data_IF_377910802210
#
_entry.id   IF_377910802210
#
_cell.length_a   1.000
_cell.length_b   1.000
_cell.length_c   1.000
_cell.angle_alpha   90.00
_cell.angle_beta   90.00
_cell.angle_gamma   90.00
#
_symmetry.space_group_name_H-M   'P 1'
#
loop_
_entity.id
_entity.type
_entity.pdbx_description
1 polymer ?
#
# COMPACT_ATOMS: atom_id res chain seq x y z
N UNK A 1 25.73 -5.88 22.53
CA UNK A 1 24.47 -4.75 23.23
C UNK A 1 23.42 -5.42 23.51
N UNK A 2 22.65 -6.62 22.49
CA UNK A 2 21.66 -7.06 22.18
C UNK A 2 21.88 -8.34 23.72
N UNK A 3 22.66 -8.77 24.17
CA UNK A 3 22.29 -9.60 25.08
C UNK A 3 21.94 -8.83 26.52
N UNK A 4 22.14 -7.64 26.81
CA UNK A 4 21.89 -7.22 27.94
C UNK A 4 20.16 -7.10 27.85
N UNK A 5 19.49 -6.65 26.62
CA UNK A 5 18.37 -5.90 26.30
C UNK A 5 17.79 -7.52 26.79
N UNK A 6 17.67 -8.68 26.23
CA UNK A 6 17.11 -9.93 26.79
C UNK A 6 17.08 -10.41 28.60
N UNK A 7 18.26 -10.23 28.78
CA UNK A 7 18.14 -10.15 30.30
C UNK A 7 17.49 -9.18 31.09
N UNK A 8 17.56 -8.08 30.44
CA UNK A 8 16.16 -6.87 31.25
C UNK A 8 14.73 -7.73 30.91
N UNK A 9 14.82 -7.86 29.73
CA UNK A 9 13.16 -8.20 29.24
C UNK A 9 12.91 -9.05 29.81
N UNK A 10 13.46 -10.32 30.42
CA UNK A 10 13.29 -11.84 31.02
C UNK A 10 13.12 -11.48 32.51
N UNK A 11 13.92 -10.69 33.45
CA UNK A 11 13.63 -10.45 34.55
C UNK A 11 12.44 -9.56 35.02
N UNK A 12 11.78 -8.58 34.11
CA UNK A 12 10.92 -7.51 34.31
C UNK A 12 9.34 -8.17 34.12
N UNK A 13 9.53 -9.69 33.42
CA UNK A 13 8.43 -10.47 32.82
C UNK A 13 9.05 -11.65 33.26
N UNK A 14 8.59 -12.19 34.15
CA UNK A 14 9.13 -14.03 34.34
C UNK A 14 8.12 -14.46 34.16
N UNK A 15 6.58 -13.79 33.69
CA UNK A 15 5.41 -14.66 33.11
C UNK A 15 6.01 -14.69 31.65
N UNK A 16 6.67 -14.09 30.71
CA UNK A 16 7.12 -14.62 29.61
C UNK A 16 7.81 -15.53 28.92
N UNK A 17 6.93 -16.80 29.57
CA UNK A 17 7.24 -17.94 29.77
C UNK A 17 8.83 -18.53 28.80
N UNK A 18 9.81 -18.43 29.71
CA UNK A 18 10.87 -18.82 29.55
C UNK A 18 11.38 -19.18 28.29
N UNK A 19 11.33 -17.63 27.86
CA UNK A 19 11.97 -17.32 26.26
C UNK A 19 11.09 -17.24 25.05
N UNK A 20 10.32 -18.41 24.95
CA UNK A 20 9.47 -19.24 23.88
C UNK A 20 8.53 -17.93 22.96
N UNK A 21 8.14 -17.17 23.28
CA UNK A 21 6.83 -16.70 22.86
C UNK A 21 7.25 -15.34 22.38
N UNK A 22 8.15 -14.72 22.21
CA UNK A 22 8.81 -13.76 20.98
C UNK A 22 9.03 -14.34 19.49
N UNK A 23 8.72 -15.22 19.24
CA UNK A 23 9.00 -15.33 17.94
C UNK A 23 7.89 -15.25 16.54
N UNK A 24 7.27 -15.25 16.75
CA UNK A 24 6.20 -14.82 15.08
C UNK A 24 5.51 -13.57 15.68
N UNK A 25 4.99 -13.34 16.38
CA UNK A 25 3.61 -12.54 16.10
C UNK A 25 4.86 -10.72 16.49
N UNK A 26 5.15 -10.55 17.35
CA UNK A 26 6.37 -9.55 17.12
C UNK A 26 7.47 -9.46 16.16
N UNK A 27 7.72 -10.39 15.41
CA UNK A 27 8.61 -10.15 14.09
C UNK A 27 7.84 -9.24 12.70
N UNK A 28 5.93 -9.70 13.05
CA UNK A 28 5.30 -9.15 12.14
C UNK A 28 4.92 -8.17 12.11
N UNK A 29 4.64 -8.11 13.38
CA UNK A 29 4.66 -6.45 13.88
C UNK A 29 5.48 -5.78 13.95
N UNK A 30 6.79 -5.76 14.16
CA UNK A 30 8.08 -5.10 13.86
C UNK A 30 8.24 -4.88 12.59
N UNK A 31 7.97 -5.50 11.12
CA UNK A 31 7.47 -5.68 9.78
C UNK A 31 6.92 -4.65 9.78
N UNK A 32 6.00 -4.60 10.10
CA UNK A 32 4.29 -3.88 9.80
C UNK A 32 4.67 -2.40 10.05
N UNK A 33 5.14 -1.95 11.36
CA UNK A 33 5.94 -0.55 11.43
C UNK A 33 6.70 -0.33 11.00
N UNK A 34 8.22 -0.81 10.49
CA UNK A 34 9.07 -0.07 9.47
C UNK A 34 8.18 -0.27 8.29
N UNK A 35 7.66 -1.17 7.89
CA UNK A 35 6.80 -0.39 6.23
C UNK A 35 5.95 0.50 6.39
N UNK A 36 5.33 0.63 7.82
CA UNK A 36 4.28 1.92 8.10
C UNK A 36 5.75 2.77 8.10
N UNK A 37 6.53 2.97 8.99
CA UNK A 37 7.32 4.50 8.66
C UNK A 37 7.86 4.38 7.40
N UNK A 38 8.49 3.39 6.53
CA UNK A 38 8.71 3.85 5.54
C UNK A 38 8.04 4.42 4.40
N UNK A 39 6.50 4.03 4.15
CA UNK A 39 5.02 4.57 3.83
C UNK A 39 4.84 6.05 4.48
N UNK A 40 5.31 6.45 5.05
CA UNK A 40 5.51 7.58 5.96
C UNK A 40 6.27 8.54 5.53
N UNK A 41 7.80 8.28 5.06
CA UNK A 41 8.10 8.92 4.55
C UNK A 41 8.04 10.58 4.06
N UNK A 42 8.48 11.67 4.21
CA UNK A 42 7.60 12.41 3.93
C UNK A 42 7.99 12.72 2.14
N UNK A 43 8.96 13.03 1.92
CA UNK A 43 8.60 12.75 -0.08
C UNK A 43 8.08 11.96 -0.45
N UNK A 44 7.40 10.51 0.23
CA UNK A 44 7.03 9.36 -0.43
C UNK A 44 4.96 9.97 -0.50
N UNK A 45 4.56 11.24 0.74
CA UNK A 45 3.28 11.12 1.40
C UNK A 45 2.67 12.24 0.00
N UNK A 46 3.03 12.97 -0.60
CA UNK A 46 2.95 13.10 -1.84
C UNK A 46 2.09 12.50 -3.07
N UNK A 47 3.45 11.53 -4.22
CA UNK A 47 3.49 10.58 -4.35
C UNK A 47 2.21 9.71 -4.02
N UNK A 48 2.51 9.18 -2.86
CA UNK A 48 1.38 8.65 -2.65
C UNK A 48 -0.13 8.70 -2.49
N UNK A 49 -0.14 10.26 -1.81
CA UNK A 49 -1.70 10.81 -2.00
C UNK A 49 -2.10 10.92 -3.25
N UNK A 50 -1.58 11.33 -4.70
CA UNK A 50 -1.88 11.49 -5.81
C UNK A 50 -2.31 10.17 -6.18
N UNK A 51 -1.35 8.75 -5.97
CA UNK A 51 -1.99 7.50 -6.14
C UNK A 51 -3.60 6.76 -6.00
N UNK A 52 -3.82 7.41 -4.30
CA UNK A 52 -5.00 7.06 -3.61
C UNK A 52 -5.95 8.19 -4.28
N UNK A 53 -5.95 9.47 -4.83
CA UNK A 53 -6.72 10.46 -4.87
C UNK A 53 -7.08 9.93 -6.53
N UNK A 54 -6.53 9.37 -7.38
CA UNK A 54 -6.26 8.65 -8.88
C UNK A 54 -7.64 7.65 -8.48
N UNK A 55 -6.87 6.93 -7.68
CA UNK A 55 -7.92 5.47 -6.75
C UNK A 55 -8.86 5.49 -6.70
N UNK A 56 -9.53 6.98 -6.05
CA UNK A 56 -10.36 7.17 -5.32
C UNK A 56 -11.35 8.11 -6.61
N UNK A 57 -10.91 8.56 -7.64
CA UNK A 57 -11.63 9.43 -8.37
C UNK A 57 -12.43 8.30 -9.42
N UNK A 58 -11.20 7.07 -9.75
CA UNK A 58 -11.92 6.63 -10.61
C UNK A 58 -12.90 5.52 -10.06
N UNK A 59 -13.12 5.11 -8.91
CA UNK A 59 -13.74 4.33 -8.06
C UNK A 59 -15.12 5.38 -7.54
N UNK A 60 -14.87 6.49 -7.76
CA UNK A 60 -16.42 7.20 -7.45
C UNK A 60 -17.08 7.96 -8.34
N UNK A 61 -16.42 8.06 -9.94
CA UNK A 61 -16.98 8.99 -10.53
C UNK A 61 -17.33 7.40 -11.84
N UNK A 62 -18.90 7.39 -12.26
CA UNK A 62 -19.02 6.16 -12.65
C UNK A 62 -18.52 6.07 -14.20
N UNK A 63 -18.78 7.28 -15.25
CA UNK A 63 -17.73 7.56 -16.28
C UNK A 63 -16.43 7.53 -16.11
N UNK A 64 -15.94 7.87 -15.15
CA UNK A 64 -14.35 7.63 -15.23
C UNK A 64 -14.12 5.72 -15.03
N UNK A 65 -14.43 5.39 -14.02
CA UNK A 65 -14.37 3.93 -13.55
C UNK A 65 -15.16 3.31 -15.01
N UNK A 66 -16.23 3.74 -15.61
CA UNK A 66 -16.40 2.98 -17.19
C UNK A 66 -15.03 2.62 -17.99
N UNK A 67 -14.74 4.25 -18.29
CA UNK A 67 -13.52 4.43 -19.40
C UNK A 67 -12.32 3.76 -18.66
N UNK A 68 -12.11 3.38 -17.53
CA UNK A 68 -11.26 2.99 -17.03
C UNK A 68 -10.85 1.28 -17.48
N UNK A 69 -12.12 0.77 -17.17
CA UNK A 69 -12.45 -0.57 -17.62
C UNK A 69 -12.20 -0.83 -19.23
N UNK A 70 -13.04 0.29 -19.74
CA UNK A 70 -12.75 -0.21 -21.27
C UNK A 70 -11.05 -0.45 -21.80
N UNK A 71 -10.51 0.88 -21.01
CA UNK A 71 -8.90 0.83 -21.63
C UNK A 71 -8.20 0.16 -20.67
N UNK A 72 -8.41 -0.85 -19.49
CA UNK A 72 -7.62 -2.23 -18.71
C UNK A 72 -7.88 -3.18 -19.78
N UNK A 73 -9.21 -3.68 -20.52
CA UNK A 73 -9.28 -4.97 -21.33
C UNK A 73 -8.17 -4.41 -22.43
N UNK A 74 -7.83 -3.54 -23.17
CA UNK A 74 -6.89 -3.04 -24.03
C UNK A 74 -5.53 -4.05 -23.32
N UNK A 75 -5.04 -3.63 -21.62
CA UNK A 75 -3.74 -4.05 -21.20
C UNK A 75 -4.10 -5.54 -20.47
N UNK A 76 -4.44 -6.32 -20.42
CA UNK A 76 -4.63 -7.28 -19.42
C UNK A 76 -3.72 -7.17 -18.75
N UNK A 77 -3.33 -7.26 -17.11
CA UNK A 77 -2.34 -7.03 -16.32
C UNK A 77 -2.15 -9.01 -16.59
N UNK A 78 -0.71 -9.09 -15.91
CA UNK A 78 0.25 -10.01 -16.42
C UNK A 78 0.32 -10.93 -14.86
N UNK A 79 -0.30 -10.29 -14.03
CA UNK A 79 -0.86 -10.38 -12.34
C UNK A 79 -2.21 -10.73 -12.24
N UNK A 80 -2.12 -11.51 -11.04
CA UNK A 80 -3.36 -11.68 -10.00
C UNK A 80 -4.33 -10.71 -9.46
N UNK A 81 -3.20 -9.72 -9.56
CA UNK A 81 -3.37 -8.11 -8.52
C UNK A 81 -4.28 -7.33 -9.44
N UNK A 82 -5.60 -7.67 -9.96
CA UNK A 82 -6.37 -7.30 -10.62
C UNK A 82 -6.81 -6.02 -10.41
N UNK A 83 -7.60 -5.59 -9.15
CA UNK A 83 -8.42 -4.67 -8.87
C UNK A 83 -7.93 -3.37 -8.30
N UNK A 84 -8.33 -2.04 -8.49
CA UNK A 84 -8.03 -1.22 -7.85
C UNK A 84 -8.69 -0.46 -6.23
N UNK A 85 -7.88 -0.66 -5.64
CA UNK A 85 -8.03 -0.76 -4.25
C UNK A 85 -7.87 0.39 -3.90
N UNK A 86 -8.72 1.47 -2.56
CA UNK A 86 -8.60 1.87 -1.50
C UNK A 86 -7.94 1.33 -0.37
N UNK A 87 -6.65 1.93 -0.20
CA UNK A 87 -5.87 1.78 0.75
C UNK A 87 -6.51 2.02 2.09
N UNK A 88 -6.11 1.49 3.35
CA UNK A 88 -6.32 1.30 4.90
C UNK A 88 -5.28 2.23 5.25
N UNK A 89 -4.69 3.32 5.33
CA UNK A 89 -4.04 3.89 5.54
C UNK A 89 -2.88 3.48 6.73
N UNK A 90 -3.76 2.87 8.00
CA UNK A 90 -3.39 2.49 9.23
C UNK A 90 -2.78 0.96 8.92
N UNK A 91 -2.94 0.51 7.33
CA UNK A 91 -2.16 -1.08 7.48
C UNK A 91 -1.52 -1.04 5.85
N UNK A 92 -0.48 -0.90 6.25
CA UNK A 92 0.98 -1.10 5.57
C UNK A 92 0.94 -1.92 4.04
N UNK A 93 0.04 -3.06 4.49
CA UNK A 93 -0.13 -3.86 3.69
C UNK A 93 -1.47 -3.46 2.41
N UNK A 94 -1.97 -3.04 2.32
CA UNK A 94 -3.04 -2.62 2.00
C UNK A 94 -2.88 -1.40 1.16
N UNK A 95 -1.61 -0.57 1.26
CA UNK A 95 -1.31 0.97 0.65
C UNK A 95 -0.19 0.13 -0.29
N UNK A 96 0.44 -0.92 0.05
CA UNK A 96 1.42 -1.96 -0.74
C UNK A 96 0.54 -1.96 -1.65
N UNK A 97 -0.21 -3.17 -1.59
CA UNK A 97 -1.44 -3.81 -2.71
C UNK A 97 -2.14 -2.49 -3.34
N UNK A 98 -2.49 -1.64 -3.34
CA UNK A 98 -3.16 -0.10 -3.94
C UNK A 98 -1.88 0.44 -4.79
N UNK A 99 -0.58 0.54 -3.97
CA UNK A 99 0.60 1.03 -5.20
C UNK A 99 0.86 -0.01 -6.22
N UNK A 100 1.19 -0.99 -5.79
CA UNK A 100 1.16 -2.19 -6.78
C UNK A 100 0.36 -2.59 -7.99
N UNK A 101 -1.05 -2.38 -7.32
CA UNK A 101 -2.06 -2.16 -8.56
C UNK A 101 -2.21 -1.34 -9.18
N UNK A 102 -1.56 0.18 -8.95
CA UNK A 102 -1.45 1.70 -9.73
C UNK A 102 -0.10 1.26 -10.44
N UNK A 103 1.08 0.68 -9.74
CA UNK A 103 2.10 0.42 -11.22
C UNK A 103 2.04 -0.59 -12.10
N UNK A 104 0.57 -1.70 -12.08
CA UNK A 104 0.45 -2.32 -13.10
C UNK A 104 -0.66 -2.29 -13.74
N UNK A 105 -1.51 -0.84 -13.63
CA UNK A 105 -2.05 -0.29 -14.52
C UNK A 105 -1.50 0.91 -14.74
N UNK A 106 -0.41 0.93 -14.98
CA UNK A 106 0.19 2.42 -15.18
C UNK A 106 0.30 3.33 -16.40
N UNK A 107 -0.02 2.32 -17.57
CA UNK A 107 -0.39 2.48 -18.68
C UNK A 107 -1.75 3.07 -19.12
N UNK A 108 -2.87 2.36 -18.22
CA UNK A 108 -4.09 2.89 -18.27
C UNK A 108 -4.42 3.87 -17.49
N UNK A 109 -3.61 4.42 -16.47
CA UNK A 109 -3.56 5.42 -15.94
C UNK A 109 -3.32 7.18 -17.22
N UNK A 110 -2.29 6.32 -17.45
CA UNK A 110 -1.67 7.83 -18.26
C UNK A 110 -2.83 7.75 -19.95
N UNK A 111 -3.22 6.65 -20.48
CA UNK A 111 -4.15 7.18 -21.20
C UNK A 111 -5.48 7.48 -20.72
N UNK A 112 -5.97 7.29 -19.42
CA UNK A 112 -6.97 8.05 -19.31
C UNK A 112 -6.70 9.47 -18.96
N UNK A 113 -5.67 10.13 -18.60
CA UNK A 113 -5.17 11.44 -18.28
C UNK A 113 -5.19 12.10 -19.33
N UNK A 114 -4.83 11.21 -20.55
CA UNK A 114 -4.80 11.87 -22.35
C UNK A 114 -6.22 11.72 -22.66
N UNK A 115 -6.66 11.32 -22.48
CA UNK A 115 -8.74 11.28 -23.08
C UNK A 115 -9.56 11.31 -22.01
N UNK A 116 -9.69 11.55 -20.86
CA UNK A 116 -10.72 12.44 -19.93
C UNK A 116 -10.40 13.39 -19.38
N UNK A 117 -11.04 14.88 -20.13
CA UNK A 117 -10.52 16.02 -19.92
C UNK A 117 -10.36 16.46 -18.22
N UNK A 118 -11.51 15.74 -17.30
CA UNK A 118 -11.93 15.85 -16.46
C UNK A 118 -11.35 15.01 -15.11
N UNK A 119 -10.34 14.58 -15.56
CA UNK A 119 -9.27 13.47 -15.07
C UNK A 119 -7.94 14.34 -14.73
N UNK A 120 -8.13 15.07 -13.95
CA UNK A 120 -6.71 16.00 -13.96
C UNK A 120 -5.08 15.73 -13.29
N UNK A 121 -5.83 13.87 -12.28
CA UNK A 121 -4.87 13.57 -11.27
C UNK A 121 -3.65 13.05 -12.10
N UNK A 122 -2.62 13.46 -12.58
CA UNK A 122 -1.63 12.80 -13.13
C UNK A 122 -0.89 12.39 -12.27
N UNK A 123 -0.73 10.98 -12.47
CA UNK A 123 0.06 9.56 -11.65
C UNK A 123 1.18 9.17 -12.45
N UNK A 124 1.62 9.84 -13.06
CA UNK A 124 3.06 10.56 -14.35
C UNK A 124 4.43 10.15 -13.67
#
# INVERSE_FOLDING_TARGET
>A
CIDNLRGFLSVRNQHVLNGQLLMGKCYARFLSSMAQDALAAEHLQAPIKKVRDSIKYVKTNDACGDRFDELKRQFPALSSYKDLLIDNQTRWNTSYNMLLAACEHRQVFSLLEACHPDYKISVS
#
